data_IF_986427592577
#
_entry.id   IF_986427592577
#
_cell.length_a   1.000
_cell.length_b   1.000
_cell.length_c   1.000
_cell.angle_alpha   90.00
_cell.angle_beta   90.00
_cell.angle_gamma   90.00
#
_symmetry.space_group_name_H-M   'P 1'
#
loop_
_entity.id
_entity.type
_entity.pdbx_description
1 polymer ?
#
# COMPACT_ATOMS: atom_id res chain seq x y z
N UNK A 1 5.85 12.77 -18.22
CA UNK A 1 5.88 12.86 -16.57
C UNK A 1 5.61 11.62 -15.42
N UNK A 2 6.46 11.01 -14.83
CA UNK A 2 5.69 9.78 -14.02
C UNK A 2 4.55 10.24 -13.32
N UNK A 3 3.40 9.08 -13.25
CA UNK A 3 2.45 9.39 -12.56
C UNK A 3 2.40 9.41 -10.97
N UNK A 4 3.75 8.68 -10.36
CA UNK A 4 3.83 8.31 -8.80
C UNK A 4 4.95 9.03 -8.44
N UNK A 5 5.12 9.36 -7.66
CA UNK A 5 6.43 9.59 -6.93
C UNK A 5 7.31 8.31 -6.42
N UNK A 6 8.66 8.01 -7.12
CA UNK A 6 9.28 6.98 -6.85
C UNK A 6 10.12 7.51 -4.80
N UNK A 7 10.42 6.47 -4.45
CA UNK A 7 10.96 6.82 -3.38
C UNK A 7 12.64 7.02 -3.34
N UNK A 8 13.73 7.61 -3.39
CA UNK A 8 15.11 7.40 -3.21
C UNK A 8 15.74 6.62 -2.37
N UNK A 9 16.78 5.76 -2.87
CA UNK A 9 17.31 4.91 -1.59
C UNK A 9 19.13 4.97 -2.32
N UNK A 10 19.47 4.91 -1.12
CA UNK A 10 21.35 4.23 -1.23
C UNK A 10 21.31 3.20 -1.98
N UNK A 11 22.58 3.24 -2.23
CA UNK A 11 23.31 1.71 -3.10
C UNK A 11 22.96 0.83 -2.26
N UNK A 12 23.93 1.30 -0.71
CA UNK A 12 23.59 0.08 0.52
C UNK A 12 21.98 -0.52 0.70
N UNK A 13 21.05 0.40 0.54
CA UNK A 13 19.72 0.25 1.09
C UNK A 13 18.95 -0.72 -0.27
N UNK A 14 19.79 0.26 -1.74
CA UNK A 14 19.49 -1.24 -2.49
C UNK A 14 19.74 -2.60 -2.99
N UNK A 15 20.86 -2.78 -2.72
CA UNK A 15 21.61 -4.11 -2.30
C UNK A 15 20.90 -4.60 -1.47
N UNK A 16 19.97 -4.62 -0.42
CA UNK A 16 19.34 -5.51 0.18
C UNK A 16 18.04 -5.21 -0.23
N UNK A 17 17.64 -4.42 -0.83
CA UNK A 17 16.45 -4.29 -0.94
C UNK A 17 15.92 -5.26 -2.41
N UNK A 18 16.84 -5.19 -3.65
CA UNK A 18 16.69 -6.29 -4.47
C UNK A 18 16.30 -7.77 -3.91
N UNK A 19 16.41 -8.65 -2.92
CA UNK A 19 16.53 -9.06 -2.72
C UNK A 19 15.38 -9.92 -2.30
N UNK A 20 14.46 -8.99 -1.87
CA UNK A 20 13.34 -9.29 -1.50
C UNK A 20 12.07 -8.56 -1.65
N UNK A 21 12.25 -7.58 -2.96
CA UNK A 21 11.47 -6.80 -4.15
C UNK A 21 11.53 -7.14 -5.20
N UNK A 22 10.38 -7.44 -6.35
CA UNK A 22 10.49 -7.54 -7.58
C UNK A 22 10.95 -6.48 -8.38
N UNK A 23 10.80 -5.66 -7.89
CA UNK A 23 11.31 -3.77 -8.55
C UNK A 23 11.15 -3.11 -6.81
N UNK A 24 12.12 -1.55 -7.41
CA UNK A 24 12.56 -0.70 -6.62
C UNK A 24 11.67 0.60 -6.59
N UNK A 25 11.39 1.40 -8.08
CA UNK A 25 11.34 2.10 -8.73
C UNK A 25 9.77 2.30 -9.00
N UNK A 26 8.87 1.43 -9.34
CA UNK A 26 7.64 1.04 -9.61
C UNK A 26 6.52 1.17 -8.28
N UNK A 27 5.34 1.45 -8.04
CA UNK A 27 4.42 1.89 -7.25
C UNK A 27 3.85 0.07 -7.36
N UNK A 28 3.67 -0.45 -7.96
CA UNK A 28 3.48 -2.04 -8.36
C UNK A 28 4.32 -3.12 -7.90
N UNK A 29 4.45 -3.70 -6.94
CA UNK A 29 5.73 -4.67 -6.78
C UNK A 29 5.42 -5.47 -5.76
N UNK A 30 6.17 -7.09 -6.25
CA UNK A 30 5.66 -8.26 -5.08
C UNK A 30 7.08 -8.34 -4.32
N UNK A 31 6.50 -8.98 -2.97
CA UNK A 31 7.69 -9.63 -1.80
C UNK A 31 8.36 -10.83 -2.20
N UNK A 32 9.40 -11.41 -2.51
CA UNK A 32 9.74 -12.29 -2.53
C UNK A 32 10.68 -12.36 -1.35
N UNK A 33 12.00 -13.85 -1.58
CA UNK A 33 12.36 -14.32 -0.44
C UNK A 33 12.53 -14.05 0.69
N UNK A 34 11.61 -13.65 1.39
CA UNK A 34 11.05 -13.58 2.84
C UNK A 34 10.17 -14.27 3.53
N UNK A 35 10.02 -15.06 4.75
CA UNK A 35 9.21 -15.37 5.29
C UNK A 35 7.70 -14.82 5.27
N UNK A 36 6.61 -16.21 5.29
CA UNK A 36 5.08 -15.28 5.38
C UNK A 36 4.62 -15.05 6.20
N UNK A 37 5.53 -15.34 7.28
CA UNK A 37 5.15 -14.70 8.62
C UNK A 37 5.65 -13.00 8.18
N UNK A 38 6.73 -13.01 8.15
CA UNK A 38 7.71 -11.74 8.03
C UNK A 38 6.88 -10.73 6.92
N UNK A 39 6.21 -11.23 6.03
CA UNK A 39 5.40 -10.04 4.94
C UNK A 39 4.38 -10.26 5.44
N UNK A 40 3.33 -10.79 6.37
CA UNK A 40 2.06 -10.76 7.00
C UNK A 40 2.19 -9.53 7.93
N UNK A 41 3.43 -9.62 9.05
CA UNK A 41 3.60 -8.95 9.35
C UNK A 41 4.10 -7.22 9.04
N UNK A 42 4.88 -7.40 8.23
CA UNK A 42 5.20 -6.10 7.59
C UNK A 42 3.76 -5.14 7.04
N UNK A 43 2.89 -5.93 6.35
CA UNK A 43 1.42 -5.39 5.66
C UNK A 43 1.06 -5.02 6.91
N UNK A 44 0.44 -6.09 7.98
CA UNK A 44 0.06 -5.59 8.82
C UNK A 44 0.28 -4.19 9.21
N UNK A 45 1.72 -4.01 9.92
CA UNK A 45 2.52 -2.53 9.71
C UNK A 45 2.07 -1.68 8.84
N UNK A 46 2.24 -1.96 7.63
CA UNK A 46 1.93 -0.91 6.40
C UNK A 46 0.67 -0.30 6.28
N UNK A 47 -0.42 -1.19 6.84
CA UNK A 47 -1.44 -0.73 6.68
C UNK A 47 -1.65 0.44 7.63
N UNK A 48 -0.94 0.58 8.94
CA UNK A 48 -0.97 1.82 9.55
C UNK A 48 0.03 2.95 10.22
N UNK A 49 0.64 2.90 8.48
CA UNK A 49 2.30 3.63 8.30
C UNK A 49 2.25 3.95 7.31
N UNK A 50 2.25 5.70 7.56
CA UNK A 50 2.41 6.58 6.28
C UNK A 50 3.81 6.09 5.41
N UNK A 51 4.99 5.03 5.74
CA UNK A 51 5.76 5.27 5.02
C UNK A 51 5.46 4.61 3.77
N UNK A 52 6.77 3.91 2.45
CA UNK A 52 6.27 3.61 1.74
C UNK A 52 6.75 1.60 2.22
N UNK A 53 6.52 0.48 1.65
CA UNK A 53 6.61 -0.67 1.67
C UNK A 53 8.27 -0.81 2.47
N UNK A 54 8.61 -0.56 1.35
CA UNK A 54 10.13 -0.74 1.10
C UNK A 54 10.82 0.14 2.40
N UNK A 55 10.33 1.41 2.73
CA UNK A 55 11.38 2.18 3.43
C UNK A 55 11.02 1.64 5.40
N UNK A 56 9.42 1.15 5.21
CA UNK A 56 9.07 0.73 6.37
C UNK A 56 10.47 -0.87 6.46
N UNK A 57 10.06 -1.71 5.89
CA UNK A 57 11.24 -2.73 5.65
C UNK A 57 12.36 -2.33 6.29
N UNK A 58 13.13 -0.97 5.49
CA UNK A 58 14.34 -0.52 5.52
C UNK A 58 14.59 -0.55 7.12
N UNK A 59 13.81 0.34 7.97
CA UNK A 59 13.35 0.78 8.72
C UNK A 59 12.83 -0.18 10.44
N UNK A 60 12.09 -0.72 9.62
CA UNK A 60 11.98 -1.78 10.56
C UNK A 60 11.90 -3.14 10.99
N UNK A 61 12.42 -3.79 9.95
CA UNK A 61 12.28 -5.22 9.89
C UNK A 61 13.82 -5.54 9.36
N UNK A 62 14.91 -4.99 8.56
CA UNK A 62 16.11 -5.47 8.22
C UNK A 62 17.08 -5.97 9.29
N UNK A 63 16.76 -5.27 10.41
CA UNK A 63 17.81 -5.54 11.73
C UNK A 63 17.73 -6.75 12.43
N UNK A 64 16.41 -7.57 11.90
CA UNK A 64 15.77 -8.70 13.02
C UNK A 64 15.66 -9.85 12.10
N UNK A 65 16.04 -9.46 10.46
CA UNK A 65 16.01 -10.50 9.63
C UNK A 65 17.41 -11.61 10.05
N UNK A 66 18.07 -12.61 10.33
CA UNK A 66 19.62 -13.51 10.20
C UNK A 66 19.90 -13.20 9.18
N UNK A 67 20.65 -11.98 8.83
CA UNK A 67 21.07 -11.95 7.41
C UNK A 67 22.09 -13.84 7.07
N UNK A 68 22.95 -14.23 8.08
CA UNK A 68 23.74 -14.69 7.87
C UNK A 68 22.83 -16.23 6.75
N UNK A 69 21.95 -16.74 6.81
CA UNK A 69 21.30 -17.91 6.10
C UNK A 69 21.09 -17.71 4.97
N UNK A 70 20.71 -16.43 4.66
CA UNK A 70 20.32 -16.16 3.35
C UNK A 70 21.52 -15.89 1.99
N UNK A 71 22.81 -16.50 2.68
CA UNK A 71 23.91 -16.69 1.62
C UNK A 71 24.35 -18.15 1.06
N UNK A 72 23.42 -18.89 1.53
CA UNK A 72 23.50 -20.55 1.14
C UNK A 72 22.81 -21.15 0.28
N UNK A 73 21.04 -20.24 0.42
CA UNK A 73 20.22 -20.58 -0.64
C UNK A 73 19.71 -20.15 -1.40
N UNK A 74 20.59 -20.36 -2.61
CA UNK A 74 20.17 -19.89 -4.30
C UNK A 74 19.06 -20.12 -4.46
N UNK A 75 17.86 -18.99 -3.94
CA UNK A 75 16.38 -19.14 -4.06
C UNK A 75 16.23 -19.67 -6.03
N UNK A 76 16.88 -18.88 -6.82
CA UNK A 76 16.91 -19.17 -7.94
C UNK A 76 17.69 -20.44 -8.36
N UNK A 77 18.03 -20.85 -7.92
CA UNK A 77 18.54 -22.80 -8.23
C UNK A 77 17.49 -23.80 -8.25
N UNK A 78 16.82 -24.07 -9.23
CA UNK A 78 15.36 -24.95 -9.61
C UNK A 78 14.73 -24.09 -9.57
N UNK A 79 14.24 -22.56 -9.78
CA UNK A 79 13.59 -21.81 -9.95
C UNK A 79 12.67 -21.68 -11.91
N UNK A 80 13.69 -21.41 -12.60
CA UNK A 80 13.17 -21.94 -14.24
C UNK A 80 12.81 -23.16 -13.96
N UNK A 81 13.82 -24.00 -13.52
CA UNK A 81 12.78 -25.37 -13.78
C UNK A 81 11.42 -25.33 -13.48
N UNK A 82 11.56 -25.07 -12.12
CA UNK A 82 9.68 -25.13 -11.00
C UNK A 82 8.86 -24.19 -12.10
N UNK A 83 9.30 -23.36 -12.58
CA UNK A 83 8.66 -22.10 -13.71
C UNK A 83 8.23 -22.91 -15.07
N UNK A 84 8.87 -23.68 -15.50
CA UNK A 84 8.96 -24.49 -17.09
C UNK A 84 8.07 -25.37 -16.49
N UNK A 85 8.15 -26.38 -15.71
CA UNK A 85 7.20 -27.28 -15.09
C UNK A 85 5.80 -26.97 -14.78
N UNK A 86 5.78 -25.90 -13.78
CA UNK A 86 4.21 -24.65 -13.78
C UNK A 86 3.73 -24.20 -15.22
N UNK A 87 4.76 -23.75 -15.79
CA UNK A 87 3.85 -23.36 -17.77
C UNK A 87 2.90 -24.78 -18.14
N UNK A 88 3.99 -25.79 -17.89
CA UNK A 88 3.43 -27.20 -18.84
C UNK A 88 1.87 -27.66 -18.15
N UNK A 89 2.23 -27.33 -16.90
CA UNK A 89 0.97 -27.81 -15.92
C UNK A 89 -0.01 -26.94 -16.27
N UNK A 90 -0.16 -25.76 -15.99
CA UNK A 90 -0.92 -24.88 -16.81
C UNK A 90 -1.70 -24.86 -17.33
N UNK A 91 -0.52 -24.97 -18.68
CA UNK A 91 -0.94 -24.67 -20.32
C UNK A 91 -1.51 -26.01 -20.79
N UNK A 92 -0.68 -26.87 -20.74
CA UNK A 92 -0.72 -28.18 -21.33
C UNK A 92 -2.16 -28.97 -20.75
N UNK A 93 -2.30 -29.01 -19.25
CA UNK A 93 -3.22 -29.97 -18.54
C UNK A 93 -4.03 -29.74 -18.23
N UNK A 94 -4.43 -27.93 -18.59
CA UNK A 94 -5.31 -27.33 -17.92
C UNK A 94 -5.99 -27.39 -16.60
N UNK A 95 -5.15 -27.48 -15.48
CA UNK A 95 -5.05 -28.02 -14.02
C UNK A 95 -5.00 -26.49 -13.44
N UNK A 96 -5.88 -25.56 -13.58
CA UNK A 96 -6.20 -24.27 -12.59
C UNK A 96 -6.26 -24.57 -11.16
N UNK A 97 -6.50 -25.67 -10.67
CA UNK A 97 -6.61 -25.74 -9.55
C UNK A 97 -4.67 -25.73 -8.68
N UNK A 98 -3.39 -25.68 -9.64
CA UNK A 98 -2.33 -25.71 -9.29
C UNK A 98 -2.05 -24.24 -9.23
N UNK A 99 -2.49 -23.30 -9.21
CA UNK A 99 -2.63 -22.00 -9.48
C UNK A 99 -3.11 -21.42 -7.54
N UNK A 100 -3.55 -22.09 -7.53
CA UNK A 100 -4.34 -22.29 -5.74
C UNK A 100 -3.19 -22.34 -4.70
N UNK A 101 -2.01 -23.05 -4.98
CA UNK A 101 -1.08 -23.67 -4.28
C UNK A 101 -0.01 -22.60 -3.47
N UNK A 102 0.29 -21.67 -5.51
CA UNK A 102 1.38 -20.78 -4.73
C UNK A 102 0.37 -19.47 -4.61
N UNK A 103 1.10 -18.58 -3.39
CA UNK A 103 0.64 -17.13 -3.00
C UNK A 103 1.76 -15.86 -3.45
N UNK A 104 0.92 -14.97 -3.24
CA UNK A 104 1.74 -14.07 -3.55
C UNK A 104 1.39 -12.47 -3.03
N UNK A 105 2.67 -11.98 -2.24
CA UNK A 105 2.24 -10.74 -1.47
C UNK A 105 2.73 -9.36 -2.57
N UNK A 106 1.38 -9.04 -2.73
CA UNK A 106 1.35 -7.61 -3.87
C UNK A 106 1.79 -6.49 -2.99
N UNK A 107 2.09 -5.15 -3.38
CA UNK A 107 2.19 -3.71 -2.62
C UNK A 107 1.73 -3.12 -3.77
N UNK A 108 0.16 -2.27 -3.86
CA UNK A 108 0.08 -1.26 -4.68
C UNK A 108 0.03 0.09 -4.06
N UNK A 109 1.32 0.76 -4.22
CA UNK A 109 1.37 2.17 -3.69
C UNK A 109 0.51 3.35 -4.72
N UNK A 110 0.25 4.51 -3.82
CA UNK A 110 -0.11 5.33 -4.26
C UNK A 110 -1.54 5.28 -5.68
N UNK A 111 -2.28 4.38 -4.83
CA UNK A 111 -3.07 3.99 -6.13
C UNK A 111 -4.47 4.96 -5.67
N UNK A 112 -5.45 5.56 -6.31
CA UNK A 112 -6.70 6.41 -6.17
C UNK A 112 -7.32 5.19 -5.19
N UNK A 113 -7.85 6.12 -4.17
CA UNK A 113 -9.42 5.52 -3.77
C UNK A 113 -10.00 4.69 -3.93
N UNK A 114 -10.71 4.93 -5.84
CA UNK A 114 -11.51 4.60 -6.65
C UNK A 114 -10.72 3.36 -7.21
N UNK A 115 -8.87 3.35 -7.27
CA UNK A 115 -8.19 1.63 -7.92
C UNK A 115 -8.21 1.02 -6.85
N UNK A 116 -8.41 1.57 -5.50
CA UNK A 116 -8.04 0.41 -4.10
C UNK A 116 -9.31 -0.12 -4.12
N UNK A 117 -10.44 0.54 -4.56
CA UNK A 117 -11.68 -0.37 -4.81
C UNK A 117 -12.13 -1.46 -5.52
N UNK A 118 -11.63 -1.11 -6.86
CA UNK A 118 -11.05 -2.13 -7.34
C UNK A 118 -10.61 -3.70 -7.56
N UNK A 119 -9.30 -3.41 -6.83
CA UNK A 119 -7.97 -3.99 -6.26
C UNK A 119 -8.84 -4.96 -5.32
N UNK A 120 -9.65 -4.66 -4.19
CA UNK A 120 -10.19 -4.70 -3.16
C UNK A 120 -11.67 -5.64 -3.30
N UNK A 121 -12.06 -5.90 -4.59
CA UNK A 121 -13.33 -6.58 -4.70
C UNK A 121 -13.25 -8.13 -4.81
N UNK A 122 -12.33 -8.64 -5.16
CA UNK A 122 -12.06 -9.97 -4.62
C UNK A 122 -12.15 -10.85 -3.78
N UNK A 123 -13.52 -11.67 -3.63
CA UNK A 123 -13.14 -12.49 -2.25
C UNK A 123 -12.68 -13.91 -1.95
N UNK A 124 -11.64 -14.08 -2.79
CA UNK A 124 -10.72 -15.10 -2.77
C UNK A 124 -9.04 -14.62 -2.51
N UNK A 125 -9.25 -12.96 -1.98
CA UNK A 125 -7.85 -12.44 -1.88
C UNK A 125 -7.87 -11.76 -0.30
N UNK A 126 -6.40 -11.98 0.40
CA UNK A 126 -6.47 -11.13 1.65
C UNK A 126 -6.08 -9.50 1.21
N UNK A 127 -6.33 -8.21 2.35
CA UNK A 127 -6.51 -6.86 1.56
C UNK A 127 -6.01 -6.12 3.01
N UNK A 128 -4.91 -5.34 2.89
CA UNK A 128 -4.80 -3.93 3.71
C UNK A 128 -4.20 -2.86 3.78
N UNK A 129 -5.26 -1.90 2.79
CA UNK A 129 -5.35 -0.77 2.65
C UNK A 129 -4.77 0.18 3.96
N UNK A 130 -4.22 1.29 3.44
CA UNK A 130 -4.05 2.18 4.53
C UNK A 130 -5.01 2.87 4.74
N UNK A 131 -5.04 3.09 6.79
CA UNK A 131 -6.44 2.97 7.26
C UNK A 131 -6.74 4.71 7.36
N UNK A 132 -7.54 5.71 6.27
CA UNK A 132 -7.64 6.62 6.66
C UNK A 132 -8.48 7.16 8.26
N UNK A 133 -8.70 6.09 8.81
CA UNK A 133 -8.78 6.10 10.49
C UNK A 133 -8.09 6.58 11.35
N UNK A 134 -6.30 5.95 11.08
CA UNK A 134 -5.76 6.27 11.93
C UNK A 134 -4.15 6.47 11.20
N UNK A 135 -4.54 7.15 9.75
CA UNK A 135 -2.75 7.70 8.96
C UNK A 135 -3.70 9.11 8.57
N UNK A 136 -3.24 10.08 8.85
CA UNK A 136 -3.30 11.36 8.22
C UNK A 136 -3.46 11.49 6.86
N UNK A 137 -4.24 12.41 6.17
CA UNK A 137 -3.93 12.22 4.51
C UNK A 137 -3.42 13.79 4.05
N UNK A 138 -3.01 14.79 4.62
CA UNK A 138 -2.33 16.16 4.50
C UNK A 138 -1.13 16.15 4.51
N UNK A 139 -0.39 15.16 4.93
CA UNK A 139 0.98 15.14 4.60
C UNK A 139 1.53 14.86 3.32
N UNK A 140 2.29 15.80 2.59
CA UNK A 140 2.70 16.07 0.97
C UNK A 140 3.83 14.97 0.36
N UNK A 141 3.62 14.35 -0.45
CA UNK A 141 4.45 13.55 -1.18
C UNK A 141 5.09 14.43 -2.36
N UNK A 142 6.23 14.35 -2.11
CA UNK A 142 7.27 14.82 -3.10
C UNK A 142 6.62 16.61 -3.21
N UNK A 143 6.63 17.24 -2.56
CA UNK A 143 6.01 18.15 -2.01
C UNK A 143 4.41 18.72 -2.56
N UNK A 144 3.58 17.95 -2.81
CA UNK A 144 2.32 18.05 -2.99
C UNK A 144 1.07 16.99 -2.29
N UNK A 145 -0.11 17.11 -2.54
CA UNK A 145 -0.81 16.73 -1.56
C UNK A 145 -1.35 15.50 -2.66
N UNK A 146 -1.45 14.64 -1.95
CA UNK A 146 -1.38 12.75 -2.01
C UNK A 146 -2.96 12.52 -2.60
N UNK A 147 -3.34 13.15 -4.14
CA UNK A 147 -4.65 12.94 -5.09
C UNK A 147 -3.46 12.58 -6.79
N UNK A 148 -4.81 11.09 -7.14
CA UNK A 148 -4.12 11.09 -8.40
C UNK A 148 -4.32 12.18 -9.32
N UNK A 149 -3.53 12.05 -10.23
CA UNK A 149 -3.23 13.12 -11.63
C UNK A 149 -3.40 13.09 -12.87
N UNK A 150 -4.01 12.07 -13.13
CA UNK A 150 -4.84 12.12 -14.60
C UNK A 150 -3.95 12.64 -15.75
N UNK A 151 -3.19 12.38 -16.54
CA UNK A 151 -2.42 12.98 -17.23
C UNK A 151 -3.30 14.03 -18.42
N UNK A 152 -4.27 12.69 -19.03
CA UNK A 152 -4.97 13.48 -19.89
C UNK A 152 -5.93 14.65 -19.53
N UNK A 153 -6.57 14.47 -18.08
CA UNK A 153 -6.86 15.66 -17.42
C UNK A 153 -6.23 16.98 -17.35
N UNK A 154 -5.09 16.71 -16.71
CA UNK A 154 -4.34 17.74 -16.61
C UNK A 154 -3.88 18.29 -18.02
N UNK A 155 -3.74 17.65 -18.97
CA UNK A 155 -3.66 18.03 -20.19
C UNK A 155 -4.70 18.85 -20.77
N UNK A 156 -6.06 18.56 -20.13
CA UNK A 156 -6.95 19.41 -20.66
C UNK A 156 -7.14 20.53 -20.26
N UNK A 157 -8.14 21.50 -20.67
CA UNK A 157 -8.71 22.01 -20.08
C UNK A 157 -9.23 22.45 -18.33
N UNK A 158 -9.32 21.35 -18.59
CA UNK A 158 -10.02 21.10 -16.69
C UNK A 158 -8.72 20.83 -15.76
N UNK A 159 -7.64 21.48 -16.15
CA UNK A 159 -6.44 21.08 -15.37
C UNK A 159 -5.83 21.33 -14.16
N UNK A 160 -5.78 22.97 -14.54
CA UNK A 160 -5.68 24.02 -13.16
C UNK A 160 -6.91 23.73 -12.72
N UNK A 161 -8.01 23.71 -13.05
CA UNK A 161 -9.51 24.29 -12.13
C UNK A 161 -8.95 22.50 -10.70
N UNK A 162 -8.88 21.55 -11.78
CA UNK A 162 -8.72 20.20 -10.91
C UNK A 162 -7.71 20.48 -9.76
N UNK A 163 -6.68 20.62 -10.08
CA UNK A 163 -5.04 21.02 -9.17
C UNK A 163 -6.07 21.85 -7.85
N UNK A 164 -6.70 23.04 -8.19
CA UNK A 164 -6.91 24.37 -7.68
C UNK A 164 -8.22 23.57 -6.13
N UNK A 165 -8.87 22.68 -7.05
CA UNK A 165 -10.08 22.72 -6.33
C UNK A 165 -9.84 21.47 -5.55
N UNK A 166 -8.69 20.47 -5.64
CA UNK A 166 -8.12 19.29 -5.02
C UNK A 166 -7.29 19.43 -4.04
N UNK A 167 -6.62 21.15 -4.00
CA UNK A 167 -5.92 21.66 -3.11
C UNK A 167 -6.67 22.57 -1.74
N UNK A 168 -7.52 22.72 -2.68
CA UNK A 168 -8.97 23.09 -1.48
C UNK A 168 -9.15 22.56 -0.75
N UNK A 169 -9.91 21.52 -1.02
CA UNK A 169 -9.87 20.27 -0.32
C UNK A 169 -9.38 19.56 0.82
N UNK A 170 -7.89 19.60 0.39
CA UNK A 170 -7.19 18.81 1.05
C UNK A 170 -6.84 19.64 2.54
N UNK A 171 -6.68 21.10 2.00
CA UNK A 171 -6.28 22.44 2.84
C UNK A 171 -7.53 22.25 4.08
N UNK A 172 -8.88 22.11 3.55
CA UNK A 172 -10.09 21.64 4.26
C UNK A 172 -10.05 21.05 4.96
N UNK A 173 -9.49 19.94 4.96
CA UNK A 173 -9.29 18.38 5.25
C UNK A 173 -7.91 18.30 6.57
N UNK A 174 -6.97 19.39 6.00
CA UNK A 174 -6.17 19.75 7.51
C UNK A 174 -6.88 20.41 8.36
N UNK A 175 -7.35 21.27 8.03
CA UNK A 175 -8.42 22.50 8.70
C UNK A 175 -9.02 21.83 9.93
N UNK A 176 -10.15 20.78 9.53
CA UNK A 176 -11.05 20.15 10.14
C UNK A 176 -10.19 19.30 10.73
N UNK A 177 -9.41 18.66 10.40
CA UNK A 177 -8.59 17.41 11.52
C UNK A 177 -7.98 18.19 12.42
N UNK A 178 -7.46 19.28 12.73
CA UNK A 178 -6.87 19.99 13.51
C UNK A 178 -8.49 20.04 14.65
N UNK A 179 -9.21 20.99 14.00
CA UNK A 179 -10.15 21.49 14.86
C UNK A 179 -11.24 20.43 15.09
N UNK A 180 -11.45 19.56 14.49
CA UNK A 180 -12.08 18.39 15.21
C UNK A 180 -11.13 17.58 16.06
N UNK A 181 -9.82 17.07 16.13
CA UNK A 181 -8.88 17.06 17.01
C UNK A 181 -9.17 17.54 18.45
N UNK A 182 -8.89 18.30 18.50
CA UNK A 182 -9.05 19.76 19.55
C UNK A 182 -10.77 19.64 20.26
N UNK A 183 -11.23 19.94 19.39
CA UNK A 183 -12.97 19.26 20.10
C UNK A 183 -12.50 17.88 20.76
N UNK A 184 -12.44 16.91 20.22
CA UNK A 184 -12.39 15.58 20.74
C UNK A 184 -11.69 15.57 22.10
N UNK A 185 -10.74 16.12 21.99
CA UNK A 185 -9.90 16.34 23.29
C UNK A 185 -10.58 17.07 24.13
N UNK A 186 -11.12 17.99 23.94
CA UNK A 186 -12.01 19.37 24.82
C UNK A 186 -13.29 18.57 25.46
N UNK A 187 -13.59 17.34 24.70
CA UNK A 187 -15.21 16.70 24.81
C UNK A 187 -14.99 14.94 25.53
N UNK A 188 -14.35 14.39 25.07
CA UNK A 188 -13.76 12.98 25.43
C UNK A 188 -12.40 13.27 27.00
N UNK A 189 -13.07 12.90 28.04
CA UNK A 189 -12.22 13.12 29.14
C UNK A 189 -11.18 11.88 28.78
N UNK A 190 -9.73 12.26 29.49
CA UNK A 190 -9.14 10.63 29.88
C UNK A 190 -9.23 10.09 31.14
N UNK A 191 -9.58 8.95 30.45
CA UNK A 191 -9.34 8.00 31.83
C UNK A 191 -8.05 7.87 32.52
N UNK A 192 -8.48 7.75 33.82
CA UNK A 192 -6.83 8.09 34.90
C UNK A 192 -6.73 6.72 34.55
N UNK A 193 -6.49 5.30 34.02
CA UNK A 193 -6.13 4.27 33.66
C UNK A 193 -4.82 4.50 32.30
N UNK A 194 -5.53 5.75 31.27
CA UNK A 194 -4.74 5.61 30.24
C UNK A 194 -3.50 6.91 30.31
N UNK A 195 -2.78 6.00 29.62
CA UNK A 195 -1.32 6.88 29.56
C UNK A 195 -1.77 8.15 28.48
N UNK A 196 -1.23 8.97 28.44
CA UNK A 196 -1.39 10.50 27.82
C UNK A 196 -1.11 10.11 25.99
N UNK A 197 -0.32 9.00 25.76
CA UNK A 197 -0.02 8.79 24.71
C UNK A 197 -1.02 8.13 24.06
N UNK A 198 -1.42 6.90 24.63
CA UNK A 198 -2.88 6.27 24.57
C UNK A 198 -4.05 7.30 23.84
N UNK A 199 -4.02 8.11 24.97
CA UNK A 199 -5.55 8.82 24.91
C UNK A 199 -5.35 9.46 23.96
N UNK A 200 -3.92 10.52 23.24
CA UNK A 200 -3.79 11.28 22.12
C UNK A 200 -3.69 10.29 20.93
N UNK A 201 -3.41 9.33 21.00
CA UNK A 201 -3.72 8.15 20.05
C UNK A 201 -5.15 7.87 19.30
N UNK A 202 -5.96 7.13 20.37
CA UNK A 202 -7.55 7.48 20.37
C UNK A 202 -8.58 9.00 19.83
N UNK A 203 -8.01 9.77 20.58
CA UNK A 203 -8.86 10.81 20.08
C UNK A 203 -8.27 11.38 18.85
N UNK A 204 -7.40 11.49 18.25
CA UNK A 204 -7.03 11.47 17.03
C UNK A 204 -7.27 10.57 16.02
N UNK A 205 -7.33 9.22 16.33
CA UNK A 205 -7.96 8.17 15.60
C UNK A 205 -9.80 9.00 15.28
N UNK A 206 -9.83 8.79 16.50
CA UNK A 206 -11.75 9.36 16.35
C UNK A 206 -12.17 11.08 15.55
N UNK A 207 -11.15 11.60 15.59
CA UNK A 207 -11.16 12.66 14.59
C UNK A 207 -10.93 12.70 13.46
N UNK A 208 -10.06 11.45 12.78
CA UNK A 208 -9.52 11.24 11.60
C UNK A 208 -10.91 10.37 10.91
N UNK A 209 -11.77 9.42 11.79
CA UNK A 209 -12.92 8.87 11.16
C UNK A 209 -13.88 9.53 11.37
N UNK A 210 -14.07 10.96 11.51
CA UNK A 210 -15.01 11.90 11.21
C UNK A 210 -14.88 13.27 10.47
N UNK A 211 -13.64 13.37 10.37
CA UNK A 211 -13.22 13.93 8.87
C UNK A 211 -13.01 13.19 7.42
N UNK A 212 -12.69 12.36 7.58
CA UNK A 212 -12.30 11.54 6.31
C UNK A 212 -13.29 11.18 5.41
N UNK A 213 -14.28 11.72 5.42
CA UNK A 213 -15.52 11.97 4.39
C UNK A 213 -15.47 13.21 3.57
N UNK A 214 -14.54 14.01 3.73
CA UNK A 214 -14.03 15.08 3.49
C UNK A 214 -12.89 14.92 2.34
N UNK A 215 -12.27 13.79 2.26
CA UNK A 215 -11.05 13.30 1.39
C UNK A 215 -11.70 13.43 -0.04
N UNK A 216 -10.97 13.55 -1.06
CA UNK A 216 -11.81 13.64 -2.37
C UNK A 216 -11.60 11.80 -2.70
N UNK A 217 -12.20 11.66 -3.80
CA UNK A 217 -11.88 10.11 -4.11
C UNK A 217 -10.35 9.44 -5.09
N UNK A 218 -10.13 11.18 -5.74
CA UNK A 218 -8.72 11.40 -6.11
C UNK A 218 -7.64 10.44 -5.14
N UNK A 219 -8.18 10.82 -3.71
CA UNK A 219 -6.88 10.56 -2.65
C UNK A 219 -6.39 9.45 -3.02
N UNK A 220 -4.74 9.15 -2.93
CA UNK A 220 -4.07 8.09 -2.84
C UNK A 220 -3.87 7.63 -2.04
N UNK A 221 -3.75 5.97 -1.86
CA UNK A 221 -3.85 5.20 -0.66
C UNK A 221 -2.89 4.05 -0.82
N UNK A 222 -2.45 3.24 -0.04
CA UNK A 222 -1.34 1.91 -0.48
C UNK A 222 -2.22 0.86 -0.09
N UNK A 223 -2.35 -0.48 -0.98
CA UNK A 223 -2.91 -1.25 -1.11
C UNK A 223 -1.81 -2.53 -0.59
N UNK A 224 -1.79 -3.79 0.05
CA UNK A 224 -1.11 -4.56 0.28
C UNK A 224 -2.18 -5.82 -0.36
N UNK A 225 -2.17 -6.71 -0.77
CA UNK A 225 -2.74 -8.05 -1.38
C UNK A 225 -2.08 -9.13 -1.09
N UNK A 226 -2.49 -10.15 -0.59
CA UNK A 226 -2.08 -11.40 -0.69
C UNK A 226 -3.20 -11.80 -1.41
N UNK A 227 -3.11 -13.27 -2.16
CA UNK A 227 -3.53 -13.59 -3.31
C UNK A 227 -3.06 -15.23 -3.73
N UNK A 228 -3.60 -16.10 -4.19
CA UNK A 228 -2.86 -17.23 -5.27
C UNK A 228 -3.42 -16.51 -6.52
N UNK A 229 -2.29 -17.29 -7.72
CA UNK A 229 -2.06 -17.32 -8.76
C UNK A 229 -3.85 -16.73 -9.54
N UNK A 230 -4.19 -18.09 -9.30
CA UNK A 230 -5.67 -17.72 -10.35
C UNK A 230 -6.63 -16.74 -9.65
N UNK A 231 -6.71 -16.33 -8.01
CA UNK A 231 -7.36 -14.81 -7.57
C UNK A 231 -6.63 -14.07 -8.11
N UNK A 232 -5.59 -13.93 -8.61
CA UNK A 232 -4.57 -12.43 -8.98
C UNK A 232 -5.10 -12.68 -11.14
N UNK A 233 -5.22 -13.41 -11.52
CA UNK A 233 -5.81 -14.08 -12.65
C UNK A 233 -7.13 -13.47 -13.22
N UNK A 234 -7.93 -13.89 -11.78
CA UNK A 234 -9.40 -13.58 -11.98
C UNK A 234 -10.02 -11.81 -11.21
N UNK A 235 -9.03 -10.95 -10.95
CA UNK A 235 -8.42 -9.70 -10.75
C UNK A 235 -8.04 -9.26 -11.97
N UNK A 236 -7.34 -9.85 -12.29
CA UNK A 236 -6.87 -8.96 -13.95
C UNK A 236 -8.23 -9.22 -15.08
N UNK A 237 -8.44 -10.07 -15.09
CA UNK A 237 -9.66 -10.40 -15.83
C UNK A 237 -11.12 -9.21 -15.50
N UNK A 238 -11.45 -9.19 -14.49
CA UNK A 238 -12.56 -8.04 -14.05
C UNK A 238 -11.78 -6.27 -13.98
N UNK A 239 -10.54 -6.19 -13.60
CA UNK A 239 -10.15 -5.04 -14.42
C UNK A 239 -10.09 -4.88 -15.82
N UNK A 240 -9.86 -5.46 -16.50
CA UNK A 240 -9.95 -5.43 -17.76
C UNK A 240 -11.64 -5.39 -18.24
N UNK A 241 -12.17 -5.78 -17.92
CA UNK A 241 -13.75 -5.76 -18.04
C UNK A 241 -14.42 -4.47 -17.36
N UNK A 242 -13.97 -3.86 -16.27
CA UNK A 242 -14.07 -2.71 -15.96
C UNK A 242 -14.56 -1.53 -17.05
N UNK A 243 -16.28 -0.97 -16.51
CA UNK A 243 -16.09 0.17 -17.54
C UNK A 243 -15.74 1.56 -17.14
#
# INVERSE_FOLDING_TARGET
MTVYVPEEFTSAEEDILRRYFTNLDGPVFALVNLPEVVKGALFARYSRSSKSLRRLFLDEFVGDLDIQGDQTVDATMGLERAEELYEKVFFEYGDDSVAQLGGVHLACEQASNVLTKILEWGRLMSYLEQSTRYIAYDARLGGRYRYFRDPALLSSRFGTRYVGDMDRMFDSYSLLLAKVTDHVRATVPRDVADSDFVYRQATRAKALDAVRGVLPAASMSNVGIYGTGQAFEMLLLRMRAHP
#
